data_IF_126684620916
#
_entry.id   IF_126684620916
#
_cell.length_a   1.000
_cell.length_b   1.000
_cell.length_c   1.000
_cell.angle_alpha   90.00
_cell.angle_beta   90.00
_cell.angle_gamma   90.00
#
_symmetry.space_group_name_H-M   'P 1'
#
loop_
_entity.id
_entity.type
_entity.pdbx_description
1 polymer ?
#
# COMPACT_ATOMS: atom_id res chain seq x y z
N UNK A 1 3.81 0.82 -11.72
CA UNK A 1 3.76 2.18 -12.65
C UNK A 1 5.11 3.08 -12.47
N UNK A 2 5.53 3.36 -11.39
CA UNK A 2 6.22 4.45 -10.69
C UNK A 2 7.68 4.38 -10.49
N UNK A 3 8.60 3.23 -12.10
CA UNK A 3 9.61 3.72 -12.37
C UNK A 3 9.39 5.06 -12.95
N UNK A 4 10.61 5.62 -12.81
CA UNK A 4 11.04 7.08 -13.46
C UNK A 4 10.62 6.73 -15.50
N UNK A 5 11.07 5.81 -16.00
CA UNK A 5 10.37 5.41 -17.64
C UNK A 5 8.57 4.72 -17.33
N UNK A 6 8.52 3.97 -16.75
CA UNK A 6 7.07 3.63 -16.66
C UNK A 6 5.82 5.26 -16.58
N UNK A 7 6.44 5.44 -15.37
CA UNK A 7 6.18 6.86 -15.33
C UNK A 7 5.84 8.18 -16.23
N UNK A 8 7.04 8.54 -16.76
CA UNK A 8 6.93 9.20 -17.89
C UNK A 8 6.51 8.76 -19.07
N UNK A 9 6.28 7.44 -19.74
CA UNK A 9 5.30 7.35 -20.78
C UNK A 9 4.17 6.63 -20.86
N UNK A 10 3.93 5.88 -19.40
CA UNK A 10 2.61 5.75 -19.27
C UNK A 10 1.53 5.96 -18.04
N UNK A 11 2.12 6.21 -16.90
CA UNK A 11 1.39 6.68 -15.79
C UNK A 11 1.54 8.11 -15.92
N UNK A 12 2.22 8.83 -16.22
CA UNK A 12 1.67 10.63 -16.34
C UNK A 12 0.89 10.90 -16.68
N UNK A 13 -0.06 10.07 -18.05
CA UNK A 13 -1.28 10.73 -18.32
C UNK A 13 -2.80 10.84 -17.15
N UNK A 14 -2.81 9.59 -16.50
CA UNK A 14 -3.13 9.66 -15.35
C UNK A 14 -2.95 10.92 -14.12
N UNK A 15 -1.67 11.08 -14.31
CA UNK A 15 -1.46 12.08 -13.51
C UNK A 15 -1.56 13.37 -13.85
N UNK A 16 -1.94 13.94 -15.38
CA UNK A 16 -2.53 15.06 -15.76
C UNK A 16 -2.98 15.69 -14.98
N UNK A 17 -4.19 15.45 -14.64
CA UNK A 17 -5.11 16.01 -13.87
C UNK A 17 -5.06 16.15 -11.98
N UNK A 18 -4.35 16.97 -11.78
CA UNK A 18 -4.13 17.32 -10.17
C UNK A 18 -5.43 17.17 -9.13
N UNK A 19 -6.89 17.19 -9.70
CA UNK A 19 -7.93 17.27 -9.29
C UNK A 19 -9.04 16.37 -9.93
N UNK A 20 -8.44 15.02 -10.01
CA UNK A 20 -9.30 14.38 -10.70
C UNK A 20 -10.73 13.87 -10.11
N UNK A 21 -11.75 13.98 -11.18
CA UNK A 21 -13.28 13.95 -11.51
C UNK A 21 -13.59 12.55 -11.69
N UNK A 22 -15.03 11.78 -11.20
CA UNK A 22 -14.95 10.38 -11.13
C UNK A 22 -14.88 9.49 -12.15
N UNK A 23 -14.78 10.65 -13.70
CA UNK A 23 -14.51 9.46 -14.75
C UNK A 23 -12.80 9.76 -15.22
N UNK A 24 -11.71 10.50 -14.16
CA UNK A 24 -10.62 10.49 -14.73
C UNK A 24 -9.79 9.47 -14.38
N UNK A 25 -10.22 8.24 -13.23
CA UNK A 25 -9.55 7.04 -13.48
C UNK A 25 -9.69 6.24 -14.21
N UNK A 26 -10.62 6.61 -15.62
CA UNK A 26 -10.66 6.26 -16.90
C UNK A 26 -9.42 6.78 -17.76
N UNK A 27 -8.66 7.95 -17.56
CA UNK A 27 -7.88 8.58 -18.49
C UNK A 27 -6.15 7.74 -18.02
N UNK A 28 -6.84 6.66 -18.37
CA UNK A 28 -5.08 5.71 -18.28
C UNK A 28 -4.76 5.29 -19.70
N UNK A 29 -3.25 5.56 -19.54
CA UNK A 29 -2.66 4.94 -21.12
C UNK A 29 -3.06 4.05 -21.08
N UNK A 30 -3.34 3.25 -22.62
CA UNK A 30 -4.10 1.68 -22.97
C UNK A 30 -3.04 0.59 -22.81
N UNK A 31 -1.88 0.68 -22.61
CA UNK A 31 -0.88 -0.24 -22.11
C UNK A 31 -0.93 -0.21 -20.44
N UNK A 32 -0.92 0.82 -20.04
CA UNK A 32 -1.03 0.72 -18.40
C UNK A 32 -2.43 0.23 -17.85
N UNK A 33 -3.44 0.32 -18.93
CA UNK A 33 -4.76 -0.40 -18.23
C UNK A 33 -4.87 -1.86 -18.87
N UNK A 34 -4.00 -1.89 -19.67
CA UNK A 34 -3.47 -3.80 -19.88
C UNK A 34 -2.94 -4.32 -19.07
N UNK A 35 -1.57 -3.56 -18.64
CA UNK A 35 -1.25 -3.85 -17.59
C UNK A 35 -1.55 -4.29 -16.43
N UNK A 36 -2.56 -3.67 -15.72
CA UNK A 36 -3.39 -3.49 -14.50
C UNK A 36 -4.41 -4.57 -14.72
N UNK A 37 -5.34 -4.89 -16.05
CA UNK A 37 -5.99 -6.18 -16.22
C UNK A 37 -5.25 -7.89 -16.30
N UNK A 38 -3.93 -7.35 -16.70
CA UNK A 38 -3.33 -8.66 -16.40
C UNK A 38 -2.52 -9.05 -15.04
N UNK A 39 -2.28 -7.79 -14.49
CA UNK A 39 -2.11 -7.84 -12.83
C UNK A 39 -3.84 -8.48 -11.95
N UNK A 40 -4.98 -7.86 -12.32
CA UNK A 40 -6.08 -8.27 -11.61
C UNK A 40 -6.70 -9.71 -12.34
N UNK A 41 -6.82 -10.19 -13.78
CA UNK A 41 -6.99 -11.39 -14.04
C UNK A 41 -5.95 -12.62 -14.32
N UNK A 42 -4.82 -12.32 -14.88
CA UNK A 42 -3.50 -13.40 -14.85
C UNK A 42 -3.61 -14.07 -13.78
N UNK A 43 -3.72 -13.92 -12.79
CA UNK A 43 -3.68 -15.38 -11.65
C UNK A 43 -4.87 -16.14 -11.92
N UNK A 44 -5.49 -15.78 -12.79
CA UNK A 44 -6.97 -16.97 -12.81
C UNK A 44 -6.30 -17.67 -14.30
N UNK A 45 -5.60 -17.11 -15.01
CA UNK A 45 -4.71 -17.70 -16.18
C UNK A 45 -3.31 -18.38 -15.88
N UNK A 46 -2.64 -17.74 -14.61
CA UNK A 46 -1.60 -18.81 -14.42
C UNK A 46 -1.86 -19.91 -13.04
N UNK A 47 -2.87 -19.98 -12.68
CA UNK A 47 -3.40 -21.21 -11.83
C UNK A 47 -3.78 -22.13 -12.49
N UNK A 48 -3.73 -23.11 -12.95
CA UNK A 48 -4.43 -24.80 -13.24
C UNK A 48 -5.35 -24.56 -12.83
N UNK A 49 -6.69 -23.98 -13.50
CA UNK A 49 -8.23 -24.40 -12.52
C UNK A 49 -8.54 -25.69 -12.46
N UNK A 50 -8.29 -26.94 -13.14
CA UNK A 50 -7.77 -27.85 -13.76
C UNK A 50 -6.75 -28.87 -13.18
N UNK A 51 -6.69 -28.49 -11.95
CA UNK A 51 -5.65 -29.31 -11.48
C UNK A 51 -6.26 -30.88 -10.85
N UNK A 52 -6.44 -31.74 -11.82
CA UNK A 52 -7.22 -33.20 -11.64
C UNK A 52 -6.49 -33.78 -10.05
N UNK A 53 -6.64 -33.54 -9.25
CA UNK A 53 -6.22 -34.74 -8.17
C UNK A 53 -6.75 -35.77 -8.32
N UNK A 54 -6.08 -36.96 -8.72
CA UNK A 54 -6.30 -38.45 -8.70
C UNK A 54 -6.70 -39.23 -7.86
N UNK A 55 -7.79 -39.22 -7.46
CA UNK A 55 -8.51 -40.00 -5.57
C UNK A 55 -9.88 -39.71 -5.90
N UNK A 56 -10.70 -40.93 -6.03
CA UNK A 56 -11.70 -41.22 -6.18
C UNK A 56 -12.44 -40.49 -4.59
N UNK A 57 -13.28 -39.65 -4.67
CA UNK A 57 -13.95 -38.77 -3.28
C UNK A 57 -12.96 -38.05 -2.72
N UNK A 58 -13.36 -36.30 -3.04
CA UNK A 58 -14.80 -35.51 -3.33
C UNK A 58 -14.09 -33.89 -4.22
N UNK A 59 -13.71 -34.55 -5.12
CA UNK A 59 -13.31 -33.77 -6.38
C UNK A 59 -14.28 -32.59 -7.12
N UNK A 60 -15.62 -33.29 -7.71
CA UNK A 60 -16.29 -32.19 -8.09
C UNK A 60 -16.76 -30.83 -7.26
N UNK A 61 -16.98 -31.15 -5.50
CA UNK A 61 -17.01 -30.18 -4.51
C UNK A 61 -16.07 -29.34 -4.38
N UNK A 62 -14.93 -29.63 -4.47
CA UNK A 62 -13.43 -28.77 -4.35
C UNK A 62 -13.03 -28.35 -5.34
N UNK A 63 -13.69 -28.35 -6.34
CA UNK A 63 -13.16 -28.02 -7.98
C UNK A 63 -14.27 -26.67 -8.10
N UNK A 64 -15.49 -26.64 -8.39
CA UNK A 64 -16.47 -25.60 -8.24
C UNK A 64 -16.98 -25.12 -6.91
N UNK A 65 -16.12 -25.25 -5.55
CA UNK A 65 -16.11 -24.45 -4.11
C UNK A 65 -14.60 -23.47 -4.84
N UNK A 66 -13.93 -24.05 -5.27
CA UNK A 66 -12.38 -23.45 -5.46
C UNK A 66 -12.60 -22.18 -6.73
N UNK A 67 -13.35 -22.20 -7.53
CA UNK A 67 -13.60 -21.93 -8.30
C UNK A 67 -14.72 -20.24 -8.05
N UNK A 68 -15.53 -20.91 -7.47
CA UNK A 68 -16.66 -20.30 -6.62
C UNK A 68 -15.75 -19.76 -5.58
N UNK A 69 -14.84 -20.09 -5.13
CA UNK A 69 -13.98 -18.74 -3.95
C UNK A 69 -13.35 -17.64 -4.44
N UNK A 70 -12.44 -18.30 -5.69
CA UNK A 70 -11.58 -17.66 -6.35
C UNK A 70 -12.31 -16.03 -6.76
N UNK A 71 -13.25 -16.45 -7.77
CA UNK A 71 -14.28 -15.68 -7.80
C UNK A 71 -15.24 -14.61 -7.42
N UNK A 72 -15.32 -15.31 -5.58
CA UNK A 72 -15.64 -14.46 -4.75
C UNK A 72 -14.81 -13.57 -3.94
N UNK A 73 -13.51 -13.69 -4.14
CA UNK A 73 -12.36 -12.97 -3.58
C UNK A 73 -11.82 -12.05 -4.57
N UNK A 74 -12.55 -12.37 -5.98
CA UNK A 74 -11.84 -11.25 -6.90
C UNK A 74 -12.74 -10.38 -7.06
N UNK A 75 -14.49 -10.94 -6.57
CA UNK A 75 -15.24 -9.56 -6.92
C UNK A 75 -15.08 -8.94 -5.49
N UNK A 76 -14.83 -9.83 -4.18
CA UNK A 76 -14.47 -8.51 -2.96
C UNK A 76 -13.16 -7.47 -3.20
N UNK A 77 -12.50 -8.12 -4.10
CA UNK A 77 -10.81 -7.10 -4.90
C UNK A 77 -11.33 -6.14 -5.12
N UNK A 78 -12.71 -6.46 -6.29
CA UNK A 78 -13.01 -5.43 -7.85
C UNK A 78 -14.02 -4.58 -6.69
N UNK A 79 -14.71 -4.78 -6.10
CA UNK A 79 -16.19 -4.34 -5.59
C UNK A 79 -15.33 -2.77 -4.34
N UNK A 80 -14.45 -3.14 -3.31
CA UNK A 80 -13.77 -2.16 -2.40
C UNK A 80 -12.93 -0.95 -3.50
N UNK A 81 -11.98 -1.71 -4.48
CA UNK A 81 -11.68 -1.07 -5.51
C UNK A 81 -12.43 -0.35 -6.52
N UNK A 82 -13.28 -0.17 -6.83
CA UNK A 82 -13.83 0.51 -8.45
C UNK A 82 -14.94 1.18 -7.04
N UNK A 83 -15.10 1.21 -5.72
CA UNK A 83 -15.97 2.08 -5.10
C UNK A 83 -14.77 3.37 -4.40
N UNK A 84 -13.66 2.76 -3.96
CA UNK A 84 -12.46 3.21 -3.37
C UNK A 84 -12.23 4.70 -4.37
N UNK A 85 -12.02 3.90 -5.76
CA UNK A 85 -11.44 4.70 -7.23
C UNK A 85 -12.96 5.86 -7.57
N UNK A 86 -14.12 5.47 -7.40
CA UNK A 86 -14.93 6.54 -7.18
C UNK A 86 -14.87 7.46 -6.40
N UNK A 87 -14.80 7.08 -4.69
CA UNK A 87 -14.72 8.47 -3.93
C UNK A 87 -13.31 9.11 -3.92
N UNK A 88 -12.64 8.17 -4.66
CA UNK A 88 -10.95 9.15 -4.35
C UNK A 88 -11.21 10.03 -5.78
N UNK A 89 -12.04 9.97 -6.47
CA UNK A 89 -12.09 10.89 -7.75
C UNK A 89 -13.56 11.81 -7.43
N UNK A 90 -14.29 12.01 -6.43
CA UNK A 90 -16.14 12.09 -6.85
C UNK A 90 -15.64 13.71 -6.33
N UNK A 91 -14.30 14.15 -5.98
CA UNK A 91 -14.58 15.65 -5.55
C UNK A 91 -14.61 15.80 -3.75
N UNK A 92 -14.92 14.55 -3.06
CA UNK A 92 -15.62 14.83 -1.44
C UNK A 92 -14.73 13.95 -0.83
N UNK A 93 -13.93 14.86 0.15
CA UNK A 93 -13.10 14.30 1.02
C UNK A 93 -13.89 12.93 1.93
N UNK A 94 -13.53 11.88 1.88
CA UNK A 94 -13.76 10.97 2.57
C UNK A 94 -12.45 10.65 3.61
N UNK A 95 -12.70 10.22 4.78
CA UNK A 95 -11.70 10.09 5.80
C UNK A 95 -12.39 8.85 6.81
N UNK A 96 -12.45 7.69 6.89
CA UNK A 96 -13.25 6.79 7.60
C UNK A 96 -11.77 5.89 9.12
N UNK A 97 -10.59 6.76 9.00
CA UNK A 97 -9.40 6.61 9.88
C UNK A 97 -8.54 5.37 9.11
N UNK A 98 -9.27 4.15 7.90
CA UNK A 98 -8.29 3.11 7.68
C UNK A 98 -7.97 3.70 6.41
N UNK A 99 -9.21 4.73 5.49
CA UNK A 99 -9.05 4.87 3.73
C UNK A 99 -9.53 6.72 4.47
N UNK A 100 -8.64 7.25 3.88
CA UNK A 100 -8.79 8.61 3.56
C UNK A 100 -8.56 9.04 1.74
N UNK A 101 -9.68 9.81 1.12
CA UNK A 101 -9.25 10.10 0.05
C UNK A 101 -8.19 10.97 -0.44
N UNK A 102 -7.81 11.84 0.37
CA UNK A 102 -6.72 12.78 0.57
C UNK A 102 -5.39 12.00 0.13
N UNK A 103 -5.58 10.68 0.64
CA UNK A 103 -4.01 9.99 0.56
C UNK A 103 -3.85 10.06 -0.87
N UNK A 104 -4.83 9.48 -1.56
CA UNK A 104 -5.11 9.72 -3.24
C UNK A 104 -4.77 11.01 -3.89
N UNK A 105 -5.02 12.02 -3.41
CA UNK A 105 -4.83 12.88 -3.91
C UNK A 105 -2.85 13.68 -3.86
N UNK A 106 -2.79 13.42 -2.28
CA UNK A 106 -1.16 13.64 -2.20
C UNK A 106 -0.56 12.68 -3.36
N UNK A 107 -1.15 11.92 -3.41
CA UNK A 107 -0.61 10.75 -4.37
C UNK A 107 0.16 11.46 -6.16
N UNK A 108 -1.22 12.23 -6.32
CA UNK A 108 -1.74 12.97 -7.86
C UNK A 108 -0.54 14.54 -7.27
N UNK A 109 -0.63 14.81 -5.93
CA UNK A 109 0.15 15.98 -5.97
C UNK A 109 1.86 15.38 -6.12
N UNK A 110 2.33 14.43 -5.49
CA UNK A 110 3.36 14.36 -5.16
C UNK A 110 3.68 12.51 -6.02
N UNK A 111 4.68 12.30 -6.89
CA UNK A 111 4.79 11.33 -7.57
C UNK A 111 5.09 10.38 -6.62
N UNK A 112 5.95 10.32 -5.48
CA UNK A 112 7.11 9.41 -5.37
C UNK A 112 6.38 9.25 -3.77
N UNK A 113 5.16 8.97 -3.38
CA UNK A 113 4.07 8.82 -2.05
C UNK A 113 2.87 7.97 -2.23
N UNK A 114 2.70 7.46 -1.50
CA UNK A 114 1.27 6.82 -1.36
C UNK A 114 0.99 6.41 -2.96
N UNK A 115 1.77 4.63 -2.98
CA UNK A 115 1.30 4.17 -4.18
C UNK A 115 0.27 2.97 -4.14
N UNK A 116 0.17 2.62 -2.78
CA UNK A 116 -0.90 1.46 -2.90
C UNK A 116 -2.34 2.39 -2.56
N UNK A 117 -3.35 1.19 -2.77
CA UNK A 117 -4.59 1.74 -3.34
C UNK A 117 -5.02 -0.14 -3.25
N UNK A 118 -6.88 0.35 -2.71
CA UNK A 118 -6.75 1.26 -1.83
C UNK A 118 -6.59 1.99 -0.13
N UNK A 119 -5.73 0.72 0.76
CA UNK A 119 -5.64 0.79 1.78
C UNK A 119 -3.79 1.02 1.49
N UNK A 120 -3.56 2.31 2.92
CA UNK A 120 -2.14 2.28 2.84
C UNK A 120 -1.04 1.77 3.48
N UNK A 121 -1.89 0.25 3.83
CA UNK A 121 -1.11 -0.70 4.58
C UNK A 121 0.33 -1.32 4.05
N UNK A 122 0.50 -1.43 2.68
CA UNK A 122 1.78 -1.43 1.54
C UNK A 122 2.91 -0.34 1.72
N UNK A 123 2.46 0.74 1.66
CA UNK A 123 3.25 1.87 1.92
C UNK A 123 3.80 1.94 3.17
N UNK A 124 2.98 2.08 3.93
CA UNK A 124 3.46 1.86 5.21
C UNK A 124 4.63 1.24 5.70
N UNK A 125 4.70 -0.04 4.84
CA UNK A 125 5.92 -1.29 5.10
C UNK A 125 6.64 -1.10 4.52
N UNK A 126 6.15 0.01 3.53
CA UNK A 126 7.78 0.48 2.22
C UNK A 126 7.99 1.69 2.80
N UNK A 127 7.58 2.44 3.68
CA UNK A 127 8.82 3.68 4.44
C UNK A 127 7.51 4.70 2.82
N UNK A 128 6.78 4.39 2.24
CA UNK A 128 6.02 5.69 1.16
C UNK A 128 5.20 6.16 1.53
N UNK A 129 4.43 5.80 2.99
CA UNK A 129 3.39 6.71 2.87
C UNK A 129 3.24 7.88 4.01
N UNK A 130 3.03 8.83 3.21
CA UNK A 130 2.49 10.42 3.66
C UNK A 130 0.68 10.67 4.21
N UNK A 131 0.68 10.56 5.42
CA UNK A 131 -0.52 10.75 5.87
C UNK A 131 -0.77 10.36 7.37
N UNK A 132 -2.10 10.29 7.67
CA UNK A 132 -2.35 9.91 9.07
C UNK A 132 -3.82 8.49 8.94
N UNK A 133 -3.19 7.18 9.66
CA UNK A 133 -3.10 6.15 9.28
C UNK A 133 -3.89 5.87 10.86
N UNK A 134 -5.12 5.78 11.20
CA UNK A 134 -5.74 5.40 12.57
C UNK A 134 -5.20 5.85 13.64
N UNK A 135 -4.83 7.18 13.70
CA UNK A 135 -4.94 7.86 14.81
C UNK A 135 -3.13 8.57 14.45
N UNK A 136 -2.06 7.75 13.93
CA UNK A 136 -0.77 7.80 14.13
C UNK A 136 -0.31 8.41 12.67
N UNK A 137 0.36 9.75 12.50
CA UNK A 137 0.70 10.24 11.37
C UNK A 137 2.52 9.75 10.89
N UNK A 138 2.55 9.46 9.48
CA UNK A 138 3.42 8.64 8.71
C UNK A 138 4.53 10.00 8.13
N UNK A 139 5.60 9.91 7.87
CA UNK A 139 6.34 10.17 6.87
C UNK A 139 7.50 9.36 6.49
N UNK A 140 6.85 9.67 4.76
CA UNK A 140 8.11 9.10 3.84
C UNK A 140 9.58 8.97 4.05
N UNK A 141 10.31 7.41 4.33
CA UNK A 141 11.60 7.33 4.49
C UNK A 141 12.53 7.99 3.84
N UNK A 142 12.28 8.24 2.65
CA UNK A 142 13.20 9.26 1.59
C UNK A 142 12.86 10.39 2.09
N UNK A 143 12.56 11.54 2.76
CA UNK A 143 12.24 12.44 3.19
C UNK A 143 13.01 12.35 4.89
N UNK A 144 13.42 11.65 5.70
CA UNK A 144 13.62 11.44 6.58
C UNK A 144 15.24 11.35 6.35
N UNK A 145 15.57 10.04 5.43
CA UNK A 145 16.89 10.30 4.77
C UNK A 145 17.65 11.77 4.65
N UNK A 146 16.87 12.65 3.57
CA UNK A 146 17.33 13.54 3.15
C UNK A 146 17.40 14.49 3.84
N UNK A 147 16.41 14.44 5.71
CA UNK A 147 16.79 15.40 6.49
C UNK A 147 17.42 15.02 7.80
N UNK A 148 17.72 13.88 8.09
CA UNK A 148 18.42 13.49 9.05
C UNK A 148 19.19 11.99 8.35
N UNK A 149 19.65 11.99 7.67
CA UNK A 149 20.56 10.79 7.21
C UNK A 149 20.44 9.79 7.38
N UNK A 150 19.26 9.15 8.27
CA UNK A 150 18.65 7.82 9.24
C UNK A 150 18.59 6.78 7.44
N UNK A 151 19.16 5.77 7.93
CA UNK A 151 18.08 4.55 6.81
C UNK A 151 16.96 3.97 7.48
N UNK A 152 16.37 3.93 6.34
CA UNK A 152 15.05 2.78 6.62
C UNK A 152 14.82 1.61 7.22
N UNK A 153 15.84 0.83 7.51
CA UNK A 153 16.09 -0.19 8.86
C UNK A 153 16.16 0.21 10.59
N UNK A 154 16.24 0.88 10.31
CA UNK A 154 16.06 2.23 11.58
C UNK A 154 14.85 2.69 12.38
N UNK A 155 14.11 2.79 11.39
CA UNK A 155 12.69 3.60 11.45
C UNK A 155 11.46 2.63 11.22
N UNK A 156 11.71 1.62 10.76
CA UNK A 156 10.60 0.36 10.84
C UNK A 156 10.70 -0.01 12.17
N UNK A 157 12.18 -0.13 12.84
CA UNK A 157 12.08 -1.13 14.16
C UNK A 157 11.75 0.31 15.39
N UNK A 158 12.10 1.31 14.85
CA UNK A 158 11.69 2.39 15.94
C UNK A 158 10.37 2.23 15.83
N UNK A 159 9.38 2.68 15.21
CA UNK A 159 8.59 2.98 14.86
C UNK A 159 7.43 1.45 15.55
N UNK A 160 7.68 0.13 15.26
CA UNK A 160 7.19 -0.86 15.42
C UNK A 160 7.53 -1.12 16.78
N UNK A 161 8.75 -0.73 17.30
CA UNK A 161 9.00 -0.36 18.50
C UNK A 161 8.33 0.63 19.67
N UNK A 162 8.27 1.56 19.17
CA UNK A 162 7.03 2.84 19.61
C UNK A 162 5.81 2.70 19.65
N UNK A 163 5.31 2.04 18.67
CA UNK A 163 3.44 1.49 18.28
C UNK A 163 3.69 0.44 19.60
N UNK A 164 4.06 -0.92 19.40
CA UNK A 164 4.16 -2.15 20.49
C UNK A 164 4.36 -1.59 22.08
N UNK A 165 4.68 -0.07 22.25
CA UNK A 165 4.97 0.32 23.68
C UNK A 165 6.34 -0.64 24.47
N UNK A 166 7.20 -0.73 23.66
CA UNK A 166 8.56 -1.39 24.00
C UNK A 166 8.87 0.08 24.30
N UNK A 167 9.27 0.66 25.42
CA UNK A 167 10.33 1.36 25.63
C UNK A 167 11.58 0.79 26.06
N UNK A 168 12.74 0.89 25.40
CA UNK A 168 13.83 -0.09 25.46
C UNK A 168 14.68 0.90 26.70
N UNK A 169 13.87 0.42 28.01
CA UNK A 169 14.46 0.57 28.80
C UNK A 169 15.59 1.48 28.92
N UNK A 170 16.38 2.72 29.25
CA UNK A 170 17.67 3.18 29.32
C UNK A 170 18.39 2.55 30.33
N UNK A 171 19.51 1.87 29.69
CA UNK A 171 20.56 1.50 30.81
C UNK A 171 21.04 2.62 31.75
N UNK A 172 20.61 2.81 33.18
CA UNK A 172 20.91 3.69 34.13
C UNK A 172 22.18 3.37 34.18
N UNK A 173 22.57 4.87 33.94
CA UNK A 173 24.44 4.93 33.78
C UNK A 173 24.55 4.98 35.50
N UNK A 174 25.31 3.58 36.17
CA UNK A 174 26.17 3.56 36.85
C UNK A 174 27.10 4.62 37.50
N UNK A 175 26.96 5.74 38.30
CA UNK A 175 27.66 6.51 38.22
C UNK A 175 28.89 5.25 39.55
N UNK A 176 30.05 5.50 38.19
CA UNK A 176 31.31 5.06 38.76
C UNK A 176 31.94 6.44 39.84
N UNK A 177 32.42 5.62 41.29
CA UNK A 177 32.88 6.46 41.97
C UNK A 177 33.91 7.41 42.07
N UNK A 178 34.19 8.39 42.47
CA UNK A 178 35.28 9.42 42.38
C UNK A 178 35.97 9.30 43.53
N UNK A 179 37.28 8.22 43.56
CA UNK A 179 38.20 7.61 45.09
C UNK A 179 38.60 9.04 44.84
N UNK A 180 38.91 9.10 46.32
CA UNK A 180 39.64 10.42 46.95
C UNK A 180 41.23 9.39 47.56
N UNK A 181 42.09 10.27 46.93
CA UNK A 181 43.32 10.63 47.17
C UNK A 181 43.57 11.54 48.44
N UNK A 182 44.27 10.97 50.04
CA UNK A 182 44.64 11.25 50.39
C UNK A 182 46.43 10.67 50.45
#
# INVERSE_FOLDING_TARGET
MHTKLLYTHLHKWHHVNKSPEPFDDMLIHPLEGFGYYFILWGPAFLFPQDVKYEGLLPILQFSVLSVCFNRFFFLLYLLPNGICGILDHCGINFDFGVYAARDHDLHHEKFNVNYAFPLPIMDILCGTYEGSYLGVRYIPTRKLRGRFGVETRDLLVSSVIKSAGIEKAKPRRSSKGRAVNQ
#
